data_IF_789345212067
#
_entry.id   IF_789345212067
#
_cell.length_a   1.000
_cell.length_b   1.000
_cell.length_c   1.000
_cell.angle_alpha   90.00
_cell.angle_beta   90.00
_cell.angle_gamma   90.00
#
_symmetry.space_group_name_H-M   'P 1'
#
loop_
_entity.id
_entity.type
_entity.pdbx_description
1 polymer ?
#
# COMPACT_ATOMS: atom_id res chain seq x y z
N UNK A 1 -43.17 -42.42 7.48
CA UNK A 1 -43.13 -41.35 8.21
C UNK A 1 -42.99 -40.60 7.17
N UNK A 2 -44.57 -39.48 6.86
CA UNK A 2 -44.72 -39.14 5.75
C UNK A 2 -44.11 -37.55 5.70
N UNK A 3 -43.41 -37.07 4.65
CA UNK A 3 -42.80 -36.04 4.49
C UNK A 3 -44.19 -34.99 4.52
N UNK A 4 -44.11 -33.76 5.71
CA UNK A 4 -45.68 -33.27 5.70
C UNK A 4 -45.58 -32.11 3.82
N UNK A 5 -45.73 -31.95 2.94
CA UNK A 5 -45.71 -31.36 2.21
C UNK A 5 -46.10 -30.10 2.36
N UNK A 6 -45.06 -28.88 2.05
CA UNK A 6 -45.35 -27.47 2.47
C UNK A 6 -46.27 -26.91 1.44
N UNK A 7 -47.18 -26.69 2.45
CA UNK A 7 -48.17 -25.44 0.90
C UNK A 7 -47.74 -24.43 0.56
N UNK A 8 -48.29 -24.21 -0.56
CA UNK A 8 -47.40 -23.17 -1.57
C UNK A 8 -47.32 -21.83 -1.13
N UNK A 9 -48.05 -20.90 -0.17
CA UNK A 9 -47.47 -20.38 1.15
C UNK A 9 -46.84 -20.19 1.85
N UNK A 10 -46.56 -21.66 2.58
CA UNK A 10 -45.39 -21.68 3.44
C UNK A 10 -44.16 -21.49 2.56
N UNK A 11 -44.03 -22.52 1.26
CA UNK A 11 -42.71 -22.55 0.80
C UNK A 11 -42.00 -20.59 0.19
N UNK A 12 -43.29 -19.99 -0.30
CA UNK A 12 -43.33 -18.44 -0.73
C UNK A 12 -42.72 -17.58 0.49
N UNK A 13 -43.20 -18.00 1.96
CA UNK A 13 -42.75 -17.56 3.22
C UNK A 13 -41.28 -17.24 3.30
N UNK A 14 -41.06 -18.85 3.28
CA UNK A 14 -39.29 -19.65 3.53
C UNK A 14 -38.44 -19.05 2.21
N UNK A 15 -39.15 -18.72 1.02
CA UNK A 15 -38.33 -18.36 -0.46
C UNK A 15 -38.53 -16.73 0.05
N UNK A 16 -39.08 -15.61 0.46
CA UNK A 16 -38.74 -14.17 1.13
C UNK A 16 -37.70 -14.14 2.19
N UNK A 17 -37.63 -15.37 3.18
CA UNK A 17 -36.99 -15.39 4.44
C UNK A 17 -35.36 -15.49 3.89
N UNK A 18 -34.89 -16.81 3.00
CA UNK A 18 -33.96 -17.08 2.41
C UNK A 18 -33.48 -15.69 1.42
N UNK A 19 -34.77 -15.14 0.66
CA UNK A 19 -33.86 -14.28 0.20
C UNK A 19 -33.61 -12.95 0.63
N UNK A 20 -33.61 -13.00 2.01
CA UNK A 20 -33.93 -11.63 3.23
C UNK A 20 -32.64 -12.09 3.76
N UNK A 21 -31.85 -13.41 3.90
CA UNK A 21 -30.96 -13.84 4.92
C UNK A 21 -29.39 -13.94 3.46
N UNK A 22 -29.67 -14.25 1.99
CA UNK A 22 -28.86 -13.74 0.85
C UNK A 22 -28.29 -12.15 1.12
N UNK A 23 -29.16 -11.58 0.87
CA UNK A 23 -29.11 -10.00 0.98
C UNK A 23 -28.45 -9.41 2.16
N UNK A 24 -28.74 -10.22 3.18
CA UNK A 24 -27.78 -9.68 4.50
C UNK A 24 -26.25 -10.80 4.25
N UNK A 25 -26.35 -11.56 3.75
CA UNK A 25 -24.81 -12.37 3.69
C UNK A 25 -24.35 -11.70 2.32
N UNK A 26 -24.73 -11.07 1.84
CA UNK A 26 -24.37 -10.40 0.49
C UNK A 26 -23.88 -9.26 0.36
N UNK A 27 -24.33 -8.47 1.30
CA UNK A 27 -23.78 -7.32 1.86
C UNK A 27 -22.41 -7.17 2.52
N UNK A 28 -22.29 -8.02 3.84
CA UNK A 28 -21.12 -8.50 4.35
C UNK A 28 -19.74 -8.51 2.99
N UNK A 29 -20.11 -9.67 2.08
CA UNK A 29 -19.27 -10.13 1.19
C UNK A 29 -18.84 -9.04 -0.32
N UNK A 30 -19.84 -7.62 0.12
CA UNK A 30 -20.11 -6.94 -1.08
C UNK A 30 -19.32 -5.52 -0.51
N UNK A 31 -18.91 -5.83 0.69
CA UNK A 31 -17.73 -4.57 1.14
C UNK A 31 -17.18 -4.95 0.81
N UNK A 32 -16.17 -3.96 -0.13
CA UNK A 32 -14.63 -4.37 0.14
C UNK A 32 -13.55 -4.50 1.18
N UNK A 33 -13.03 -5.49 0.86
CA UNK A 33 -11.68 -5.37 2.10
C UNK A 33 -11.66 -3.80 2.46
N UNK A 34 -12.60 -3.33 2.78
CA UNK A 34 -12.61 -1.40 3.05
C UNK A 34 -11.38 -1.41 4.13
N UNK A 35 -10.15 -1.96 4.16
CA UNK A 35 -8.73 -1.50 4.68
C UNK A 35 -7.87 -1.91 4.16
N UNK A 36 -7.63 -2.47 2.45
CA UNK A 36 -6.59 -1.93 1.46
C UNK A 36 -6.46 -0.89 1.51
N UNK A 37 -5.60 0.08 3.01
CA UNK A 37 -5.45 0.94 2.85
C UNK A 37 -4.79 1.66 1.47
N UNK A 38 -5.29 2.78 0.90
CA UNK A 38 -4.50 3.41 -0.27
C UNK A 38 -2.89 3.74 -0.27
N UNK A 39 -2.42 4.05 0.78
CA UNK A 39 -1.02 3.68 1.19
C UNK A 39 -0.35 2.87 0.90
N UNK A 40 -0.89 1.37 1.11
CA UNK A 40 -0.82 0.00 1.43
C UNK A 40 -0.35 -0.50 -0.30
N UNK A 41 -1.29 0.25 -1.24
CA UNK A 41 -1.34 -0.39 -2.72
C UNK A 41 -0.59 0.42 -3.34
N UNK A 42 -0.26 1.74 -2.71
CA UNK A 42 0.56 2.89 -3.14
C UNK A 42 2.23 2.18 -3.22
N UNK A 43 2.30 1.79 -2.13
CA UNK A 43 3.62 0.93 -1.56
C UNK A 43 3.61 -0.06 -2.03
N UNK A 44 3.16 -0.92 -2.13
CA UNK A 44 3.19 -2.37 -2.85
C UNK A 44 3.70 -2.13 -4.48
N UNK A 45 2.77 -1.69 -5.22
CA UNK A 45 2.53 -1.05 -6.38
C UNK A 45 4.22 -0.93 -6.61
N UNK A 46 4.77 0.23 -5.39
CA UNK A 46 6.45 0.53 -5.86
C UNK A 46 7.45 -0.48 -5.51
N UNK A 47 7.08 -1.37 -4.27
CA UNK A 47 7.77 -2.48 -4.44
C UNK A 47 7.89 -2.99 -6.01
N UNK A 48 6.75 -3.55 -6.56
CA UNK A 48 6.79 -3.97 -8.13
C UNK A 48 7.98 -3.81 -9.16
N UNK A 49 7.81 -2.03 -8.71
CA UNK A 49 8.91 -1.53 -9.86
C UNK A 49 10.32 -2.20 -9.74
N UNK A 50 10.85 -2.13 -8.20
CA UNK A 50 12.42 -2.74 -8.35
C UNK A 50 12.45 -4.17 -8.74
N UNK A 51 11.20 -4.81 -8.70
CA UNK A 51 11.63 -6.21 -10.06
C UNK A 51 12.13 -6.10 -11.05
N UNK A 52 11.56 -4.93 -11.98
CA UNK A 52 11.07 -4.64 -13.21
C UNK A 52 12.78 -4.21 -13.86
N UNK A 53 13.17 -3.66 -12.97
CA UNK A 53 14.44 -2.62 -13.45
C UNK A 53 15.64 -3.36 -12.75
N UNK A 54 16.78 -3.52 -13.42
CA UNK A 54 18.00 -3.79 -13.66
C UNK A 54 19.13 -3.52 -13.02
N UNK A 55 19.30 -2.19 -12.55
CA UNK A 55 20.12 -1.51 -12.59
C UNK A 55 19.86 -1.00 -10.47
N UNK A 56 20.28 -0.98 -9.93
CA UNK A 56 20.58 -0.92 -8.44
C UNK A 56 19.98 0.51 -8.14
N UNK A 57 20.91 1.95 -9.20
CA UNK A 57 20.85 3.03 -8.61
C UNK A 57 18.94 3.61 -9.48
N UNK A 58 18.74 2.97 -10.20
CA UNK A 58 16.95 3.33 -10.74
C UNK A 58 16.16 2.68 -9.74
N UNK A 59 16.20 1.41 -9.24
CA UNK A 59 15.59 1.22 -8.21
C UNK A 59 15.25 1.92 -7.41
N UNK A 60 16.55 2.28 -6.62
CA UNK A 60 16.28 2.93 -5.28
C UNK A 60 15.88 4.46 -5.32
N UNK A 61 16.34 4.72 -6.73
CA UNK A 61 15.65 5.72 -7.36
C UNK A 61 14.41 5.92 -7.36
N UNK A 62 13.58 4.96 -7.94
CA UNK A 62 12.28 4.51 -7.69
C UNK A 62 11.20 4.35 -6.75
N UNK A 63 12.30 3.56 -5.90
CA UNK A 63 12.08 3.25 -4.46
C UNK A 63 11.56 4.30 -3.33
N UNK A 64 12.35 5.95 -3.76
CA UNK A 64 12.62 6.77 -3.12
C UNK A 64 11.58 8.03 -3.32
N UNK A 65 11.47 7.87 -4.59
CA UNK A 65 10.33 8.72 -5.08
C UNK A 65 8.84 8.31 -4.77
N UNK A 66 8.53 7.15 -4.56
CA UNK A 66 7.57 6.55 -4.38
C UNK A 66 7.27 6.78 -2.83
N UNK A 67 8.25 6.73 -1.83
CA UNK A 67 8.16 7.00 -0.13
C UNK A 67 8.42 8.11 -0.17
N UNK A 68 8.76 9.29 -0.76
CA UNK A 68 8.58 11.13 -1.15
C UNK A 68 7.14 11.25 -1.32
N UNK A 69 6.46 10.49 -2.02
CA UNK A 69 4.73 10.50 -2.96
C UNK A 69 4.28 10.41 -1.65
N UNK A 70 4.72 9.13 -1.17
CA UNK A 70 2.96 8.77 -0.09
C UNK A 70 3.40 9.59 0.90
N UNK A 71 4.94 10.24 1.44
CA UNK A 71 4.49 10.79 3.16
C UNK A 71 4.85 12.12 2.58
N UNK A 72 4.43 12.89 1.44
CA UNK A 72 4.29 13.93 1.01
C UNK A 72 5.58 14.77 1.51
N UNK A 73 7.05 14.24 1.24
CA UNK A 73 8.13 14.62 1.80
C UNK A 73 8.82 15.58 0.60
N UNK A 74 8.80 16.75 0.86
CA UNK A 74 9.81 17.97 0.51
C UNK A 74 11.47 17.90 0.35
N UNK A 75 11.90 17.01 0.99
CA UNK A 75 13.09 16.48 0.52
C UNK A 75 13.90 15.20 1.58
N UNK A 76 14.44 14.62 0.98
CA UNK A 76 15.32 13.39 1.41
C UNK A 76 16.90 12.99 0.54
N UNK A 77 17.30 12.08 1.32
CA UNK A 77 18.37 11.38 0.26
C UNK A 77 18.76 9.79 0.42
N UNK A 78 19.47 9.26 -0.18
CA UNK A 78 19.70 7.92 0.13
C UNK A 78 21.37 7.72 -0.52
N UNK A 79 21.67 7.49 0.72
CA UNK A 79 23.34 6.77 0.78
C UNK A 79 23.60 5.40 1.13
N UNK A 80 24.53 5.08 -0.09
CA UNK A 80 25.39 4.03 0.08
C UNK A 80 26.28 3.69 1.40
N UNK A 81 26.46 2.72 2.01
CA UNK A 81 27.16 1.97 2.94
C UNK A 81 28.34 1.35 2.35
N UNK A 82 30.04 1.88 2.56
CA UNK A 82 31.07 0.77 2.30
C UNK A 82 30.53 -0.49 3.04
N UNK A 83 31.81 -1.64 2.57
CA UNK A 83 31.30 -2.99 3.48
C UNK A 83 31.92 -2.89 4.65
N UNK A 84 32.67 -1.84 5.39
CA UNK A 84 32.97 -1.58 6.63
C UNK A 84 31.95 -0.73 7.68
N UNK A 85 30.50 -0.12 7.08
CA UNK A 85 29.57 0.95 7.30
C UNK A 85 30.29 2.49 7.76
N UNK A 86 31.00 2.72 7.60
CA UNK A 86 32.24 3.62 7.91
C UNK A 86 31.94 4.92 7.40
N UNK A 87 31.83 4.40 5.43
CA UNK A 87 31.66 5.80 4.80
C UNK A 87 30.36 5.88 4.17
N UNK A 88 29.63 6.97 3.98
CA UNK A 88 28.17 7.41 3.27
C UNK A 88 28.57 7.71 1.93
N UNK A 89 27.97 7.20 0.43
CA UNK A 89 28.19 7.54 -0.06
C UNK A 89 26.86 8.09 -0.87
N UNK A 90 26.65 9.32 -0.88
CA UNK A 90 25.53 9.63 -0.98
C UNK A 90 24.83 9.70 -3.20
N UNK A 91 23.89 8.82 -2.99
CA UNK A 91 23.45 8.22 -4.14
C UNK A 91 22.64 9.04 -4.54
N UNK A 92 21.77 10.02 -3.56
CA UNK A 92 20.34 11.03 -4.21
C UNK A 92 20.18 11.57 -2.74
N UNK A 93 20.28 13.36 -3.35
CA UNK A 93 20.18 14.12 -2.49
C UNK A 93 18.81 14.82 -2.93
N UNK A 94 17.34 15.47 -2.86
CA UNK A 94 16.71 16.30 -2.85
C UNK A 94 16.40 17.13 -1.74
N UNK A 95 17.00 18.48 -1.73
CA UNK A 95 17.03 19.51 -0.54
C UNK A 95 15.84 19.96 -1.00
N UNK A 96 14.87 19.98 -1.07
CA UNK A 96 13.18 20.26 -1.70
C UNK A 96 13.24 21.76 -1.94
N UNK A 97 12.53 23.11 -2.02
CA UNK A 97 12.12 24.14 -2.10
C UNK A 97 12.90 25.42 -0.92
N UNK A 98 13.29 25.06 -0.58
CA UNK A 98 14.34 25.55 0.87
C UNK A 98 15.51 25.89 0.60
N UNK A 99 16.21 26.90 0.27
CA UNK A 99 17.57 27.01 0.19
C UNK A 99 18.23 27.16 2.08
N UNK A 100 18.20 26.33 2.67
CA UNK A 100 19.60 26.32 3.78
C UNK A 100 20.75 26.13 3.76
N UNK A 101 21.54 26.81 3.87
CA UNK A 101 23.06 26.92 3.59
C UNK A 101 23.04 26.14 4.79
N UNK A 102 23.74 24.57 4.84
CA UNK A 102 24.60 24.36 6.21
C UNK A 102 26.05 24.62 5.93
N UNK A 103 26.45 24.66 7.04
CA UNK A 103 28.07 25.00 7.17
C UNK A 103 28.63 23.79 7.16
N UNK A 104 29.61 23.38 6.25
CA UNK A 104 30.33 22.38 5.47
C UNK A 104 30.99 21.83 6.74
N UNK A 105 31.73 22.43 7.67
CA UNK A 105 32.32 22.13 8.72
C UNK A 105 31.46 20.56 9.70
N UNK A 106 30.28 21.25 9.77
CA UNK A 106 29.59 20.04 10.27
C UNK A 106 29.24 18.40 9.90
N UNK A 107 29.84 17.09 10.34
CA UNK A 107 29.33 16.00 10.13
C UNK A 107 28.10 16.02 9.65
N UNK A 108 27.98 15.46 8.79
CA UNK A 108 26.69 14.33 8.57
C UNK A 108 26.33 14.06 9.80
N UNK A 109 24.65 14.84 10.03
CA UNK A 109 23.91 13.73 11.49
C UNK A 109 23.65 12.67 11.42
#
# INVERSE_FOLDING_TARGET
MRKREKTKIELIKELEELRKRVAETEQPAKKPHDQFCPTCEAFLSSVGVIFELKDFKDQALAMFRSCNRLIGAASGFVGLLNDEGTRYEALFLETGELVRTVDPSFPMP
#
